data_IF_300880830451
#
_entry.id   IF_300880830451
#
_cell.length_a   1.000
_cell.length_b   1.000
_cell.length_c   1.000
_cell.angle_alpha   90.00
_cell.angle_beta   90.00
_cell.angle_gamma   90.00
#
_symmetry.space_group_name_H-M   'P 1'
#
loop_
_entity.id
_entity.type
_entity.pdbx_description
1 polymer ?
#
# COMPACT_ATOMS: atom_id res chain seq x y z
N UNK A 1 -7.29 7.19 -12.95
CA UNK A 1 -8.77 6.91 -12.69
C UNK A 1 -8.24 5.69 -11.05
N UNK A 2 -8.70 6.17 -9.84
CA UNK A 2 -9.22 5.45 -8.62
C UNK A 2 -10.76 4.78 -8.53
N UNK A 3 -10.62 4.03 -8.40
CA UNK A 3 -12.55 3.64 -8.25
C UNK A 3 -11.86 2.78 -6.86
N UNK A 4 -13.18 3.20 -5.72
CA UNK A 4 -13.46 3.00 -4.63
C UNK A 4 -14.72 1.37 -4.73
N UNK A 5 -14.19 0.46 -4.23
CA UNK A 5 -15.08 -1.20 -4.68
C UNK A 5 -14.85 -1.77 -3.02
N UNK A 6 -15.95 -1.01 -2.31
CA UNK A 6 -16.44 -2.04 -1.01
C UNK A 6 -16.99 -3.70 -1.22
N UNK A 7 -17.41 -3.66 -1.85
CA UNK A 7 -18.48 -5.02 -2.17
C UNK A 7 -17.66 -6.53 -1.94
N UNK A 8 -18.43 -6.81 -1.02
CA UNK A 8 -17.80 -8.37 -0.57
C UNK A 8 -18.19 -9.60 -1.80
N UNK A 9 -17.39 -10.59 -1.71
CA UNK A 9 -18.05 -11.92 -2.42
C UNK A 9 -18.24 -11.38 -4.09
N UNK A 10 -19.46 -12.54 -4.77
CA UNK A 10 -19.59 -11.96 -6.27
C UNK A 10 -20.08 -10.54 -6.72
N UNK A 11 -20.56 -9.82 -5.70
CA UNK A 11 -21.05 -8.55 -5.82
C UNK A 11 -19.81 -7.61 -5.70
N UNK A 12 -18.82 -7.89 -5.41
CA UNK A 12 -16.96 -7.43 -5.94
C UNK A 12 -16.65 -7.87 -7.24
N UNK A 13 -16.42 -8.98 -7.36
CA UNK A 13 -15.72 -9.85 -7.93
C UNK A 13 -16.31 -9.73 -9.56
N UNK A 14 -17.66 -9.60 -9.56
CA UNK A 14 -18.39 -8.96 -11.01
C UNK A 14 -17.88 -7.51 -11.46
N UNK A 15 -18.18 -6.52 -10.61
CA UNK A 15 -17.57 -5.33 -10.89
C UNK A 15 -15.93 -5.48 -11.09
N UNK A 16 -15.57 -5.28 -10.37
CA UNK A 16 -13.56 -5.82 -10.26
C UNK A 16 -13.18 -6.43 -11.84
N UNK A 17 -14.12 -7.54 -12.48
CA UNK A 17 -13.34 -8.27 -14.04
C UNK A 17 -14.26 -7.26 -14.95
N UNK A 18 -15.36 -6.43 -14.76
CA UNK A 18 -15.52 -5.52 -15.71
C UNK A 18 -14.89 -3.62 -15.62
N UNK A 19 -14.38 -3.76 -14.83
CA UNK A 19 -12.92 -2.84 -14.49
C UNK A 19 -12.07 -3.20 -15.01
N UNK A 20 -11.35 -4.65 -14.90
CA UNK A 20 -10.06 -5.24 -15.67
C UNK A 20 -10.51 -5.32 -17.33
N UNK A 21 -11.91 -5.50 -17.40
CA UNK A 21 -12.14 -5.79 -19.12
C UNK A 21 -11.95 -4.13 -19.80
N UNK A 22 -12.88 -3.32 -18.97
CA UNK A 22 -12.84 -1.74 -19.06
C UNK A 22 -11.36 -1.40 -19.56
N UNK A 23 -10.52 -1.42 -18.45
CA UNK A 23 -9.08 -1.47 -18.67
C UNK A 23 -8.35 -1.70 -19.70
N UNK A 24 -8.39 -2.73 -20.13
CA UNK A 24 -7.89 -2.86 -21.64
C UNK A 24 -8.72 -2.85 -22.65
N UNK A 25 -9.76 -2.80 -22.65
CA UNK A 25 -10.83 -2.12 -23.98
C UNK A 25 -10.05 -1.15 -24.27
N UNK A 26 -10.12 -0.23 -23.25
CA UNK A 26 -9.91 1.62 -23.61
C UNK A 26 -7.87 1.38 -23.15
N UNK A 27 -7.40 1.07 -23.76
CA UNK A 27 -6.27 0.87 -23.18
C UNK A 27 -5.30 1.42 -22.07
N UNK A 28 -5.75 1.19 -20.83
CA UNK A 28 -5.62 2.24 -19.61
C UNK A 28 -4.97 1.58 -19.05
N UNK A 29 -4.24 0.87 -19.16
CA UNK A 29 -3.23 0.11 -18.41
C UNK A 29 -2.04 1.07 -17.49
N UNK A 30 -2.25 0.76 -16.41
CA UNK A 30 -1.23 1.55 -15.23
C UNK A 30 -1.77 2.82 -15.09
N UNK A 31 -3.43 3.04 -15.25
CA UNK A 31 -4.04 4.39 -15.62
C UNK A 31 -5.25 4.05 -14.31
N UNK A 32 -5.37 2.47 -13.94
CA UNK A 32 -6.59 2.61 -13.17
C UNK A 32 -6.00 1.43 -11.59
N UNK A 33 -6.42 2.15 -10.99
CA UNK A 33 -6.34 1.89 -9.21
C UNK A 33 -7.61 1.38 -9.23
N UNK A 34 -7.60 0.54 -8.12
CA UNK A 34 -8.97 0.00 -7.72
C UNK A 34 -8.79 -0.12 -5.96
N UNK A 35 -9.49 0.80 -4.71
CA UNK A 35 -8.75 0.73 -3.96
C UNK A 35 -10.26 0.03 -2.84
N UNK A 36 -9.15 -0.68 -1.70
CA UNK A 36 -10.19 -1.82 -0.63
C UNK A 36 -10.64 -3.16 -1.20
N UNK A 37 -11.46 -3.16 -2.21
CA UNK A 37 -11.03 -4.43 -2.59
C UNK A 37 -11.49 -5.78 -2.11
N UNK A 38 -12.61 -5.76 -1.05
CA UNK A 38 -12.75 -6.41 0.02
C UNK A 38 -13.19 -8.01 -0.34
N UNK A 39 -13.75 -8.07 -1.91
CA UNK A 39 -13.58 -9.06 -1.97
C UNK A 39 -12.82 -9.79 -3.00
N UNK A 40 -11.47 -9.61 -2.62
CA UNK A 40 -10.16 -10.29 -3.15
C UNK A 40 -9.41 -10.90 -2.44
N UNK A 41 -9.58 -10.61 -0.53
CA UNK A 41 -8.92 -11.36 0.47
C UNK A 41 -10.13 -13.18 0.79
N UNK A 42 -11.01 -12.62 0.31
CA UNK A 42 -11.75 -13.93 0.51
C UNK A 42 -11.67 -14.77 -0.39
N UNK A 43 -10.90 -14.69 -1.39
CA UNK A 43 -10.71 -15.98 -2.97
C UNK A 43 -10.01 -16.73 -2.47
N UNK A 44 -10.06 -17.93 -2.23
CA UNK A 44 -9.51 -19.20 -2.17
C UNK A 44 -7.77 -19.25 -3.07
N UNK A 45 -7.07 -19.35 -2.88
CA UNK A 45 -5.71 -19.51 -3.14
C UNK A 45 -5.19 -19.69 -4.89
N UNK A 46 -6.23 -20.91 -5.96
CA UNK A 46 -5.96 -20.17 -6.91
C UNK A 46 -6.70 -19.64 -7.47
N UNK A 47 -8.01 -19.05 -7.02
CA UNK A 47 -8.62 -17.79 -7.71
C UNK A 47 -7.94 -16.58 -7.10
N UNK A 48 -7.72 -16.30 -6.26
CA UNK A 48 -6.43 -15.37 -5.98
C UNK A 48 -5.67 -14.95 -7.40
N UNK A 49 -4.57 -16.37 -7.50
CA UNK A 49 -3.68 -16.07 -8.24
C UNK A 49 -4.30 -16.14 -9.83
N UNK A 50 -5.20 -16.71 -10.47
CA UNK A 50 -5.52 -16.38 -11.31
C UNK A 50 -6.16 -14.79 -11.43
N UNK A 51 -7.07 -14.24 -10.77
CA UNK A 51 -7.21 -12.81 -10.17
C UNK A 51 -6.02 -12.36 -10.46
N UNK A 52 -4.89 -12.22 -9.75
CA UNK A 52 -3.84 -11.73 -10.08
C UNK A 52 -2.83 -11.38 -11.14
N UNK A 53 -2.97 -12.84 -12.00
CA UNK A 53 -2.81 -12.58 -13.60
C UNK A 53 -3.28 -11.73 -13.99
N UNK A 54 -4.97 -11.93 -13.93
CA UNK A 54 -5.35 -11.12 -14.77
C UNK A 54 -5.25 -9.34 -14.89
N UNK A 55 -4.90 -8.97 -13.44
CA UNK A 55 -4.77 -7.42 -13.15
C UNK A 55 -3.45 -6.94 -13.35
N UNK A 56 -2.47 -7.84 -13.17
CA UNK A 56 -1.22 -7.61 -13.77
C UNK A 56 -1.37 -7.55 -15.07
N UNK A 57 -1.57 -8.37 -16.03
CA UNK A 57 -1.79 -8.52 -17.32
C UNK A 57 -2.66 -7.16 -18.08
N UNK A 58 -3.64 -6.47 -17.17
CA UNK A 58 -4.46 -4.85 -17.69
C UNK A 58 -3.89 -3.92 -17.15
N UNK A 59 -3.00 -4.04 -15.93
CA UNK A 59 -2.10 -3.06 -15.32
C UNK A 59 -2.96 -2.06 -14.22
N UNK A 60 -3.55 -3.07 -14.09
CA UNK A 60 -4.92 -2.51 -13.01
C UNK A 60 -4.14 -2.82 -11.37
N UNK A 61 -3.87 -1.51 -10.80
CA UNK A 61 -3.40 -1.64 -9.44
C UNK A 61 -4.15 -1.48 -8.16
N UNK A 62 -3.56 -1.89 -7.17
CA UNK A 62 -4.58 -2.06 -6.02
C UNK A 62 -4.31 -1.15 -4.36
N UNK A 63 -5.40 -0.29 -3.80
CA UNK A 63 -4.38 -0.45 -2.92
C UNK A 63 -5.43 -1.24 -1.49
N UNK A 64 -4.85 -1.31 -0.23
CA UNK A 64 -5.55 -1.57 0.80
C UNK A 64 -5.13 -0.46 1.79
N UNK A 65 -5.95 -0.57 2.89
CA UNK A 65 -6.14 0.07 4.22
C UNK A 65 -5.55 -0.48 5.56
N UNK A 66 -5.31 -1.70 5.65
CA UNK A 66 -5.20 -2.78 6.95
C UNK A 66 -6.07 -2.01 7.93
N UNK A 67 -7.72 -2.43 7.86
CA UNK A 67 -8.29 -2.42 8.75
C UNK A 67 -8.68 -3.24 9.67
N UNK A 68 -8.33 -4.86 9.04
CA UNK A 68 -8.58 -5.93 9.78
C UNK A 68 -7.98 -7.41 8.84
N UNK A 69 -8.05 -8.44 9.56
CA UNK A 69 -6.93 -9.82 9.10
C UNK A 69 -8.07 -10.29 7.68
N UNK A 70 -9.56 -9.64 7.58
CA UNK A 70 -10.43 -10.39 6.80
C UNK A 70 -10.54 -9.42 5.66
N UNK A 71 -10.59 -8.21 5.69
CA UNK A 71 -10.04 -6.65 4.67
C UNK A 71 -8.85 -6.82 4.04
N UNK A 72 -7.64 -6.83 4.52
CA UNK A 72 -6.52 -6.65 3.91
C UNK A 72 -6.18 -7.96 2.81
N UNK A 73 -5.47 -6.52 1.88
CA UNK A 73 -4.95 -7.41 0.66
C UNK A 73 -3.77 -8.33 1.04
N UNK A 74 -3.68 -9.59 0.53
CA UNK A 74 -2.47 -10.33 0.49
C UNK A 74 -1.40 -9.61 -0.25
N UNK A 75 -0.85 -8.36 -0.19
CA UNK A 75 -0.34 -8.31 -0.83
C UNK A 75 0.81 -8.40 -1.67
N UNK A 76 1.92 -9.09 -0.34
CA UNK A 76 3.06 -9.97 -0.83
C UNK A 76 2.86 -11.23 -2.24
N UNK A 77 1.89 -12.00 -1.85
CA UNK A 77 1.06 -12.61 -3.14
C UNK A 77 1.10 -12.00 -4.07
N UNK A 78 0.33 -10.78 -4.30
CA UNK A 78 -0.47 -9.81 -5.06
C UNK A 78 0.73 -9.34 -6.29
N UNK A 79 1.92 -8.97 -5.55
CA UNK A 79 3.24 -8.42 -6.00
C UNK A 79 4.15 -9.84 -6.81
N UNK A 80 4.09 -10.82 -6.02
CA UNK A 80 4.33 -11.82 -7.03
C UNK A 80 4.01 -12.05 -8.31
N UNK A 81 2.67 -11.66 -8.25
CA UNK A 81 2.09 -11.63 -9.87
C UNK A 81 2.80 -10.58 -10.23
N UNK A 82 2.83 -9.31 -10.13
CA UNK A 82 3.02 -7.72 -10.79
C UNK A 82 2.48 -6.72 -10.67
N UNK A 83 1.40 -7.10 -9.37
CA UNK A 83 0.20 -6.11 -9.35
C UNK A 83 0.81 -5.02 -8.22
N UNK A 84 0.69 -3.99 -8.96
CA UNK A 84 1.36 -2.68 -7.92
C UNK A 84 0.19 -2.84 -6.90
N UNK A 85 0.63 -2.84 -5.06
CA UNK A 85 0.10 -2.18 -4.24
C UNK A 85 0.45 -1.69 -3.30
N UNK A 86 -0.76 -0.62 -3.00
CA UNK A 86 -0.39 0.44 -1.79
C UNK A 86 -0.75 0.69 -0.72
N UNK A 87 -0.36 1.13 -0.03
CA UNK A 87 -1.58 1.17 1.26
C UNK A 87 -1.65 2.29 1.88
N UNK A 88 -3.10 3.06 1.82
CA UNK A 88 -3.34 4.04 2.61
C UNK A 88 -4.07 4.74 3.57
N UNK A 89 -4.23 5.39 4.38
CA UNK A 89 -4.53 6.01 5.66
C UNK A 89 -6.10 5.89 5.42
N UNK A 90 -6.94 5.76 4.55
CA UNK A 90 -8.64 6.31 4.50
C UNK A 90 -8.89 6.83 5.18
N UNK A 91 -10.13 7.32 5.32
CA UNK A 91 -10.37 8.57 6.89
C UNK A 91 -9.76 8.28 7.95
N UNK A 92 -9.33 9.53 8.01
CA UNK A 92 -8.90 10.04 9.69
C UNK A 92 -9.46 10.83 10.76
N UNK A 93 -10.04 10.40 11.24
CA UNK A 93 -10.75 11.15 12.67
C UNK A 93 -11.61 12.03 11.90
N UNK A 94 -12.80 11.51 10.80
CA UNK A 94 -13.95 11.81 10.65
C UNK A 94 -15.16 11.15 11.07
N UNK A 95 -16.33 11.79 9.97
CA UNK A 95 -17.61 11.08 10.19
C UNK A 95 -17.63 8.99 9.96
N UNK A 96 -17.29 8.19 9.38
CA UNK A 96 -16.42 7.38 9.07
C UNK A 96 -15.90 6.54 9.48
N UNK A 97 -14.67 7.22 10.25
CA UNK A 97 -13.85 6.76 10.91
C UNK A 97 -13.13 7.08 12.32
N UNK A 98 -13.52 7.05 13.29
CA UNK A 98 -13.08 7.53 14.37
C UNK A 98 -11.13 7.48 15.08
N UNK A 99 -10.85 6.35 13.96
CA UNK A 99 -8.93 6.01 14.11
C UNK A 99 -8.25 7.06 12.80
N UNK A 100 -7.36 6.47 12.78
CA UNK A 100 -6.30 7.17 11.70
C UNK A 100 -5.54 8.36 12.39
N UNK A 101 -3.93 8.35 12.13
CA UNK A 101 -2.94 9.36 12.81
C UNK A 101 -2.57 9.83 11.23
N UNK A 102 -2.74 9.75 10.01
CA UNK A 102 -1.93 9.72 8.61
C UNK A 102 -0.22 9.61 8.81
N UNK A 103 -0.35 8.80 9.40
CA UNK A 103 1.75 7.77 9.61
C UNK A 103 1.54 6.84 8.98
N UNK A 104 2.49 6.74 7.66
CA UNK A 104 2.19 5.79 7.21
C UNK A 104 3.41 4.80 7.32
N UNK A 105 4.41 4.98 8.21
CA UNK A 105 5.33 3.51 9.61
C UNK A 105 3.77 3.15 10.43
N UNK A 106 3.18 3.73 10.86
CA UNK A 106 1.83 3.14 11.81
C UNK A 106 0.95 2.82 10.87
N UNK A 107 1.09 2.65 9.78
CA UNK A 107 0.15 2.13 8.34
C UNK A 107 1.09 0.60 7.99
N UNK A 108 2.46 1.07 8.04
CA UNK A 108 2.91 -0.25 7.81
C UNK A 108 2.77 -1.29 8.78
N UNK A 109 3.33 -0.79 10.42
CA UNK A 109 2.79 -1.63 11.17
C UNK A 109 1.12 -2.52 11.09
N UNK A 110 0.38 -1.94 11.22
CA UNK A 110 -0.73 -2.02 11.25
C UNK A 110 -1.00 -3.45 9.91
N UNK A 111 -0.28 -2.81 8.66
CA UNK A 111 -0.26 -4.08 7.58
C UNK A 111 0.47 -5.41 8.38
N UNK A 112 1.31 -5.30 8.89
CA UNK A 112 2.31 -6.11 9.46
C UNK A 112 1.62 -7.41 10.04
N UNK A 113 0.74 -6.52 10.94
CA UNK A 113 -0.21 -7.09 12.26
C UNK A 113 -0.83 -7.75 11.70
N UNK A 114 -2.35 -7.01 10.48
CA UNK A 114 -3.33 -7.43 9.41
C UNK A 114 -3.00 -8.51 9.39
N UNK A 115 -2.09 -9.01 8.55
CA UNK A 115 -1.22 -9.66 7.39
C UNK A 115 -0.69 -10.82 8.62
N UNK A 116 -0.31 -10.79 9.63
CA UNK A 116 0.39 -11.82 10.71
C UNK A 116 1.71 -12.32 10.48
N UNK A 117 2.33 -10.88 9.85
CA UNK A 117 3.75 -11.28 9.49
C UNK A 117 4.19 -10.90 10.83
N UNK A 118 6.05 -11.90 10.40
CA UNK A 118 6.40 -12.23 11.61
C UNK A 118 8.08 -12.13 10.83
N UNK A 119 8.38 -12.62 9.98
CA UNK A 119 9.57 -12.43 9.13
C UNK A 119 9.95 -11.26 8.52
N UNK A 120 11.48 -10.92 8.79
CA UNK A 120 11.72 -9.74 8.82
C UNK A 120 11.50 -9.45 7.49
N UNK A 121 11.75 -10.00 6.46
CA UNK A 121 11.42 -9.62 4.96
C UNK A 121 9.89 -9.68 5.35
N UNK A 122 8.77 -10.37 5.86
CA UNK A 122 7.28 -9.59 5.49
C UNK A 122 7.41 -8.37 6.23
N UNK A 123 7.82 -7.86 7.21
CA UNK A 123 7.96 -6.76 7.90
C UNK A 123 8.80 -5.68 7.05
N UNK A 124 9.61 -5.59 6.46
CA UNK A 124 10.15 -5.04 5.37
C UNK A 124 9.03 -5.16 4.08
N UNK A 125 8.18 -6.26 3.88
CA UNK A 125 7.42 -5.96 2.46
C UNK A 125 6.76 -4.73 2.85
N UNK A 126 6.35 -4.97 4.37
CA UNK A 126 4.58 -3.79 5.09
C UNK A 126 5.52 -2.70 4.58
N UNK A 127 6.73 -2.21 5.20
CA UNK A 127 6.93 -0.39 4.85
C UNK A 127 7.04 -0.61 3.29
N UNK A 128 7.92 -1.43 2.43
CA UNK A 128 7.58 -0.81 1.40
C UNK A 128 6.63 -0.81 0.35
N UNK A 129 5.33 -1.40 1.29
CA UNK A 129 4.18 -1.21 0.29
C UNK A 129 3.59 0.34 0.83
N UNK A 130 4.12 0.93 2.19
CA UNK A 130 3.55 2.24 2.73
C UNK A 130 4.91 3.57 1.92
N UNK A 131 5.83 2.93 1.06
CA UNK A 131 6.89 3.53 0.56
C UNK A 131 7.04 3.64 -1.16
N UNK A 132 7.65 2.63 -1.30
CA UNK A 132 8.37 2.30 -2.61
C UNK A 132 6.94 2.00 -3.74
N UNK A 133 6.34 0.65 -3.23
CA UNK A 133 5.09 0.74 -4.10
C UNK A 133 4.24 1.28 -3.96
N UNK A 134 3.73 2.50 -3.30
CA UNK A 134 3.23 3.43 -2.63
C UNK A 134 3.47 4.98 -4.10
N UNK A 135 5.11 5.03 -4.00
CA UNK A 135 5.18 5.93 -4.83
C UNK A 135 5.38 5.47 -6.29
N UNK A 136 5.12 4.22 -6.50
CA UNK A 136 5.23 3.39 -8.18
C UNK A 136 3.75 3.54 -8.33
N UNK A 137 3.30 3.66 -7.31
CA UNK A 137 1.56 3.86 -7.96
C UNK A 137 0.97 5.25 -8.17
N UNK A 138 1.90 6.12 -7.41
CA UNK A 138 1.66 7.37 -7.79
C UNK A 138 2.31 7.77 -8.60
N UNK A 139 2.99 7.02 -9.48
CA UNK A 139 4.15 7.54 -10.90
C UNK A 139 5.36 8.48 -9.96
N UNK A 140 5.18 8.39 -8.86
CA UNK A 140 6.74 9.20 -8.18
C UNK A 140 7.78 9.09 -8.60
N UNK A 141 9.23 9.63 -8.65
CA UNK A 141 10.32 8.95 -7.88
C UNK A 141 10.56 8.29 -6.95
N UNK A 142 11.34 7.16 -6.90
CA UNK A 142 12.29 6.10 -6.03
C UNK A 142 13.31 6.92 -5.13
N UNK A 143 12.90 7.59 -4.08
CA UNK A 143 14.15 8.02 -3.11
C UNK A 143 14.77 6.73 -2.35
N UNK A 144 15.76 6.25 -3.37
CA UNK A 144 16.63 5.11 -3.06
C UNK A 144 17.89 5.43 -2.57
N UNK A 145 18.32 6.85 -2.04
CA UNK A 145 19.33 7.20 -1.60
C UNK A 145 21.02 7.30 -2.70
N UNK A 146 20.52 6.83 -3.84
CA UNK A 146 21.72 6.84 -5.01
C UNK A 146 21.80 8.20 -5.78
N UNK A 147 22.85 8.65 -6.03
CA UNK A 147 23.06 9.48 -6.88
C UNK A 147 22.16 10.33 -7.12
N UNK A 148 21.49 11.62 -7.66
CA UNK A 148 20.13 11.86 -8.23
C UNK A 148 18.88 11.73 -7.92
N UNK A 149 18.74 10.68 -6.76
CA UNK A 149 17.18 10.26 -6.88
C UNK A 149 16.88 11.82 -5.68
N UNK A 150 15.40 11.40 -5.48
CA UNK A 150 14.97 12.72 -4.63
C UNK A 150 15.21 12.53 -3.29
N UNK A 151 16.26 13.44 -2.55
CA UNK A 151 16.34 13.51 -1.55
C UNK A 151 15.30 14.01 -0.08
N UNK A 152 14.15 13.04 -0.65
CA UNK A 152 12.90 12.94 0.20
C UNK A 152 13.51 11.40 1.54
N UNK A 153 13.48 11.95 2.74
CA UNK A 153 13.64 10.90 3.94
C UNK A 153 13.18 11.00 4.82
N UNK A 154 13.13 10.12 5.93
CA UNK A 154 12.90 10.15 7.62
C UNK A 154 13.86 9.44 8.25
N UNK A 155 14.70 10.07 9.26
CA UNK A 155 15.43 9.77 10.04
C UNK A 155 14.87 9.28 11.29
N UNK A 156 14.88 8.05 11.35
CA UNK A 156 14.26 7.16 13.23
C UNK A 156 15.79 6.41 13.70
N UNK A 157 15.25 6.38 14.81
CA UNK A 157 16.43 4.88 15.62
C UNK A 157 15.87 3.72 15.10
N UNK A 158 16.55 3.06 15.09
CA UNK A 158 16.43 1.53 14.89
C UNK A 158 17.63 0.65 14.11
N UNK A 159 17.63 -0.31 14.62
CA UNK A 159 18.72 -1.26 13.82
C UNK A 159 18.15 -1.95 12.51
N UNK A 160 16.99 -1.94 11.96
CA UNK A 160 16.92 -2.62 11.21
C UNK A 160 15.07 -2.36 10.48
N UNK A 161 14.99 -2.12 8.80
CA UNK A 161 13.61 -1.63 8.78
C UNK A 161 12.46 -2.05 9.56
N UNK A 162 12.66 -4.14 9.67
CA UNK A 162 11.81 -4.92 10.52
C UNK A 162 11.09 -4.28 11.76
N UNK A 163 12.30 -3.98 12.37
CA UNK A 163 12.24 -3.07 13.86
C UNK A 163 11.52 -1.83 13.90
N UNK A 164 11.69 -0.78 13.23
CA UNK A 164 11.20 0.43 12.72
C UNK A 164 9.58 0.29 12.26
N UNK A 165 9.20 -1.00 11.54
CA UNK A 165 8.00 -1.26 11.47
C UNK A 165 7.21 -1.42 12.89
N UNK A 166 7.84 -2.40 13.07
CA UNK A 166 7.29 -2.84 14.71
C UNK A 166 7.35 -1.90 16.08
N UNK A 167 8.22 -1.09 15.94
CA UNK A 167 8.56 0.09 16.90
C UNK A 167 7.39 1.06 16.70
N UNK A 168 7.49 1.73 15.53
CA UNK A 168 6.99 2.65 15.01
C UNK A 168 7.57 3.96 15.42
N UNK A 169 8.69 4.47 15.90
CA UNK A 169 9.99 5.03 16.26
C UNK A 169 9.51 6.51 15.84
N UNK A 170 9.51 7.17 16.63
CA UNK A 170 9.97 9.19 16.11
C UNK A 170 10.61 9.30 15.28
N UNK A 171 9.90 10.05 14.35
CA UNK A 171 10.52 10.97 13.59
C UNK A 171 11.69 11.79 13.49
N UNK A 172 12.86 11.36 14.21
CA UNK A 172 14.40 12.67 14.45
C UNK A 172 14.02 13.64 13.47
N UNK A 173 13.94 13.49 12.35
CA UNK A 173 13.93 14.25 11.00
C UNK A 173 12.90 14.29 9.84
N UNK A 174 12.71 15.13 9.20
CA UNK A 174 12.24 14.97 7.81
C UNK A 174 12.66 15.77 6.93
N UNK A 175 12.95 14.64 6.11
CA UNK A 175 13.95 15.83 4.90
C UNK A 175 12.83 15.72 3.69
N UNK A 176 12.88 16.95 2.85
CA UNK A 176 11.88 16.83 1.45
C UNK A 176 12.96 18.00 0.41
N UNK A 177 12.95 17.59 -0.69
CA UNK A 177 13.90 18.11 -1.56
C UNK A 177 15.17 18.93 -1.40
N UNK A 178 15.29 17.99 -0.10
CA UNK A 178 16.87 18.30 0.26
C UNK A 178 16.94 19.47 1.54
N UNK A 179 15.48 19.58 2.10
CA UNK A 179 15.67 20.39 3.04
C UNK A 179 15.15 19.53 4.47
N UNK A 180 15.47 20.25 5.66
CA UNK A 180 14.75 19.61 7.10
C UNK A 180 12.95 20.73 7.03
N UNK A 181 12.30 19.40 6.94
CA UNK A 181 10.96 20.36 7.21
C UNK A 181 10.33 20.06 8.60
N UNK A 182 10.69 18.48 9.30
CA UNK A 182 10.39 18.61 10.80
C UNK A 182 11.61 18.11 11.82
N UNK A 183 11.46 18.19 12.74
CA UNK A 183 12.32 17.36 13.36
C UNK A 183 11.65 17.18 14.74
N UNK A 184 12.28 16.02 15.09
CA UNK A 184 11.42 15.51 16.38
C UNK A 184 9.67 15.30 16.02
N UNK A 185 9.30 15.32 15.03
CA UNK A 185 7.83 14.92 15.21
C UNK A 185 7.40 16.45 14.89
N UNK A 186 7.89 17.52 14.98
CA UNK A 186 7.55 19.21 14.51
C UNK A 186 7.89 19.61 13.97
N UNK A 187 6.95 20.50 12.65
CA UNK A 187 7.31 21.45 11.55
C UNK A 187 8.41 22.11 12.30
N UNK A 188 9.34 22.31 11.18
CA UNK A 188 10.38 23.63 11.29
C UNK A 188 9.81 24.46 10.74
#
# INVERSE_FOLDING_TARGET
>A
MDIHLHDRGDRGLAPLREIIARTRALDMGGHVTVSHVFCVPELAPRELDALAGELAAAGVSLTTVALDSTSVLPHRRLRAHGVRVGIGSDGVRDAWSPFGTADMPHRAHLLGYCTGARLDEELDACYLAAAHDGAALLGLPTADFAPGAPADFLLVDGACLAQAVVDVPRRRMVVRAGRVVARDGALC
#
